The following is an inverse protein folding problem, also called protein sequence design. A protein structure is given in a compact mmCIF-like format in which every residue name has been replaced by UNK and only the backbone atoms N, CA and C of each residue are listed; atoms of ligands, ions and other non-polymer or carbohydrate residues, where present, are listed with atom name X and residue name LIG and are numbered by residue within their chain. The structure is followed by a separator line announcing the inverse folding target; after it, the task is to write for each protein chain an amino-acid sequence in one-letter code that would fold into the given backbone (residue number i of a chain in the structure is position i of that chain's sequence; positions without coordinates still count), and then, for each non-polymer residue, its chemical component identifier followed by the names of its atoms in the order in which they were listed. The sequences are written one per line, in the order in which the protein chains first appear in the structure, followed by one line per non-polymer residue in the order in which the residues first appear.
data_IF_529889945986
#
_entry.id   IF_529889945986
#
_cell.length_a   1.000
_cell.length_b   1.000
_cell.length_c   1.000
_cell.angle_alpha   90.00
_cell.angle_beta   90.00
_cell.angle_gamma   90.00
#
_symmetry.space_group_name_H-M   'P 1'
#
loop_
_entity.id
_entity.type
_entity.pdbx_description
1 polymer ?
#
# COMPACT_ATOMS: atom_id res chain seq x y z
N UNK A 1 21.40 -6.58 15.42
CA UNK A 1 21.84 -7.23 14.03
C UNK A 1 22.42 -6.70 12.95
N UNK A 2 23.27 -7.05 11.84
CA UNK A 2 23.44 -6.35 10.90
C UNK A 2 22.67 -6.55 9.61
N UNK A 3 21.94 -5.65 8.80
CA UNK A 3 20.83 -6.16 8.11
C UNK A 3 21.67 -6.89 6.65
N UNK A 4 21.72 -8.33 6.43
CA UNK A 4 22.20 -8.93 4.79
C UNK A 4 22.31 -8.00 3.94
N UNK A 5 21.58 -7.22 3.22
CA UNK A 5 21.10 -6.71 2.36
C UNK A 5 21.63 -5.61 1.77
N UNK A 6 22.03 -4.35 3.32
CA UNK A 6 22.32 -2.85 3.29
C UNK A 6 23.52 -2.95 4.00
N UNK A 7 23.88 -4.05 5.29
CA UNK A 7 24.76 -4.06 6.18
C UNK A 7 24.54 -2.91 7.56
N UNK A 8 23.29 -2.26 7.70
CA UNK A 8 22.55 -1.21 8.54
C UNK A 8 22.16 -2.13 9.97
N UNK A 9 22.25 -1.35 11.04
CA UNK A 9 22.46 -1.93 12.20
C UNK A 9 20.77 -2.06 12.64
N UNK A 10 20.18 -3.03 13.01
CA UNK A 10 18.69 -2.59 13.17
C UNK A 10 18.60 -3.67 14.78
N UNK A 11 17.82 -3.43 15.11
CA UNK A 11 17.14 -4.07 16.99
C UNK A 11 17.10 -5.53 16.57
N UNK A 12 17.66 -6.33 18.16
CA UNK A 12 17.88 -7.50 18.01
C UNK A 12 16.37 -8.31 17.69
N UNK A 13 15.17 -7.37 17.84
CA UNK A 13 13.85 -8.34 17.27
C UNK A 13 13.41 -7.75 16.20
N UNK A 14 13.73 -6.87 15.00
CA UNK A 14 13.42 -6.42 14.07
C UNK A 14 13.23 -7.07 12.95
N UNK A 15 11.66 -7.44 12.54
CA UNK A 15 11.02 -8.27 11.81
C UNK A 15 12.23 -7.70 10.48
N UNK A 16 11.81 -6.35 10.30
CA UNK A 16 12.40 -5.66 8.95
C UNK A 16 13.49 -4.86 9.21
N UNK A 17 14.40 -4.64 8.11
CA UNK A 17 15.53 -3.68 8.05
C UNK A 17 14.64 -2.12 8.18
N UNK A 18 14.90 -1.08 9.26
CA UNK A 18 14.58 0.10 8.94
C UNK A 18 14.89 0.86 7.62
N UNK A 19 16.03 0.47 7.06
CA UNK A 19 17.18 1.16 6.19
C UNK A 19 16.30 1.02 4.66
N UNK A 20 16.37 -0.64 4.71
CA UNK A 20 15.88 -0.84 3.25
C UNK A 20 15.05 -1.78 3.30
N UNK A 21 13.91 -2.05 4.18
CA UNK A 21 12.91 -2.68 4.15
C UNK A 21 13.31 -4.64 3.69
N UNK A 22 14.29 -5.01 3.86
CA UNK A 22 14.32 -6.37 3.71
C UNK A 22 13.93 -7.33 4.65
N UNK A 23 13.10 -8.35 4.71
CA UNK A 23 13.17 -8.67 6.32
C UNK A 23 14.32 -9.85 6.64
N UNK A 24 14.67 -9.36 7.78
CA UNK A 24 15.42 -10.08 8.97
C UNK A 24 15.01 -11.49 9.67
N UNK A 25 15.73 -12.13 8.98
CA UNK A 25 15.07 -13.70 9.17
C UNK A 25 15.26 -14.06 10.75
N UNK A 26 14.35 -14.41 11.35
CA UNK A 26 14.31 -14.66 13.04
C UNK A 26 14.85 -16.24 12.94
N UNK A 27 15.88 -16.25 13.85
CA UNK A 27 16.53 -17.36 14.01
C UNK A 27 15.63 -18.27 14.67
N UNK A 28 15.06 -19.07 14.23
CA UNK A 28 15.31 -21.02 14.97
C UNK A 28 14.47 -21.72 13.72
N UNK A 29 15.66 -22.32 13.73
CA UNK A 29 15.63 -23.21 12.94
C UNK A 29 15.00 -24.62 13.07
N UNK A 30 13.96 -25.15 12.58
CA UNK A 30 13.07 -26.47 12.59
C UNK A 30 12.05 -26.84 11.47
N UNK A 31 12.75 -27.37 10.30
CA UNK A 31 12.14 -28.19 9.33
C UNK A 31 11.49 -27.86 8.32
N UNK A 32 11.62 -27.34 7.58
CA UNK A 32 10.95 -27.81 5.89
C UNK A 32 10.25 -28.99 5.92
N UNK A 33 9.21 -28.62 5.21
CA UNK A 33 8.97 -29.96 3.93
C UNK A 33 8.88 -29.31 2.23
N UNK A 34 10.01 -29.13 1.75
CA UNK A 34 9.88 -29.15 0.54
C UNK A 34 8.47 -29.30 -0.43
N UNK A 35 8.05 -28.87 -1.40
CA UNK A 35 7.25 -29.06 -2.31
C UNK A 35 5.84 -30.02 -2.11
N UNK A 36 5.15 -28.88 -2.40
CA UNK A 36 3.66 -29.50 -3.06
C UNK A 36 3.15 -27.95 -4.19
N UNK A 37 3.89 -28.43 -5.24
CA UNK A 37 3.85 -27.41 -6.88
C UNK A 37 2.09 -28.14 -6.73
N UNK A 38 0.91 -27.20 -6.68
CA UNK A 38 -0.23 -27.15 -7.20
C UNK A 38 -0.14 -25.61 -7.92
N UNK A 39 0.53 -25.98 -9.13
CA UNK A 39 -0.22 -25.00 -10.29
C UNK A 39 -1.10 -25.43 -10.89
N UNK A 40 -2.40 -24.79 -10.19
CA UNK A 40 -3.33 -24.72 -11.41
C UNK A 40 -4.07 -23.22 -11.89
N UNK A 41 -3.35 -23.53 -13.08
CA UNK A 41 -3.46 -22.59 -14.44
C UNK A 41 -4.95 -22.92 -14.35
N UNK A 42 -5.94 -21.92 -14.45
CA UNK A 42 -7.29 -21.60 -15.14
C UNK A 42 -7.15 -20.22 -16.05
N UNK A 43 -6.38 -20.80 -16.66
CA UNK A 43 -6.73 -18.98 -17.95
C UNK A 43 -7.72 -20.24 -18.57
N UNK A 44 -8.96 -20.13 -18.34
CA UNK A 44 -9.94 -19.58 -19.49
C UNK A 44 -11.34 -19.50 -19.07
N UNK A 45 -11.95 -18.20 -19.62
CA UNK A 45 -12.74 -17.61 -19.06
C UNK A 45 -13.20 -16.90 -17.99
N UNK A 46 -12.58 -15.88 -17.72
CA UNK A 46 -13.65 -15.05 -17.38
C UNK A 46 -13.54 -13.53 -18.18
N UNK A 47 -13.98 -14.07 -19.27
CA UNK A 47 -14.52 -12.97 -20.24
C UNK A 47 -15.88 -12.24 -19.65
N UNK A 48 -15.91 -10.75 -19.37
CA UNK A 48 -16.85 -10.09 -19.61
C UNK A 48 -18.22 -10.31 -18.05
N UNK A 49 -17.38 -10.54 -16.93
CA UNK A 49 -18.66 -10.59 -15.94
C UNK A 49 -17.82 -9.77 -15.04
N UNK A 50 -18.16 -8.85 -14.64
CA UNK A 50 -18.06 -7.93 -13.16
C UNK A 50 -17.57 -6.61 -13.34
N UNK A 51 -18.29 -5.64 -14.75
CA UNK A 51 -18.31 -4.23 -14.86
C UNK A 51 -19.48 -3.88 -14.11
N UNK A 52 -19.84 -3.10 -13.15
CA UNK A 52 -21.43 -2.48 -12.10
C UNK A 52 -21.63 -3.90 -11.24
N UNK A 53 -21.26 -3.38 -9.53
CA UNK A 53 -22.21 -2.43 -9.24
C UNK A 53 -21.58 -2.07 -7.76
N UNK A 54 -20.15 -1.53 -7.38
CA UNK A 54 -20.06 -1.07 -6.28
C UNK A 54 -19.96 0.01 -6.04
N UNK A 55 -20.77 0.40 -5.84
CA UNK A 55 -21.86 2.11 -5.72
C UNK A 55 -20.79 2.53 -4.44
N UNK A 56 -20.57 1.98 -3.79
CA UNK A 56 -19.67 2.13 -2.32
C UNK A 56 -18.24 2.46 -2.69
N UNK A 57 -17.87 1.82 -3.33
CA UNK A 57 -16.80 1.86 -3.93
C UNK A 57 -16.64 2.97 -4.25
N UNK A 58 -16.87 3.82 -5.54
CA UNK A 58 -17.36 4.36 -6.24
C UNK A 58 -17.48 5.64 -5.50
N UNK A 59 -18.47 5.75 -4.62
CA UNK A 59 -18.46 6.70 -4.16
C UNK A 59 -17.39 7.20 -3.15
N UNK A 60 -16.59 6.68 -2.26
CA UNK A 60 -15.60 6.20 -1.80
C UNK A 60 -14.52 7.02 -2.19
N UNK A 61 -14.37 6.74 -3.48
CA UNK A 61 -13.05 6.94 -4.46
C UNK A 61 -13.42 8.38 -4.94
N UNK A 62 -14.34 8.55 -5.06
CA UNK A 62 -14.98 10.49 -5.52
C UNK A 62 -14.63 10.93 -4.42
N UNK A 63 -15.12 10.80 -2.85
CA UNK A 63 -14.95 11.64 -2.10
C UNK A 63 -13.86 11.60 -1.95
N UNK A 64 -12.46 10.48 -1.68
CA UNK A 64 -11.27 10.97 -1.61
C UNK A 64 -10.79 11.75 -2.23
N UNK A 65 -11.13 11.67 -3.86
CA UNK A 65 -10.31 12.00 -5.02
C UNK A 65 -10.54 13.95 -4.80
N UNK A 66 -12.12 14.26 -4.33
CA UNK A 66 -12.53 15.40 -4.09
C UNK A 66 -11.88 15.96 -3.06
N UNK A 67 -11.58 15.46 -1.96
CA UNK A 67 -10.80 15.55 -0.51
C UNK A 67 -9.01 16.28 -0.95
N UNK A 68 -8.46 15.08 -2.06
CA UNK A 68 -6.78 15.54 -2.55
C UNK A 68 -6.73 16.77 -3.48
N UNK A 69 -7.87 16.90 -4.39
CA UNK A 69 -7.72 18.51 -5.15
C UNK A 69 -8.34 19.25 -4.46
N UNK A 70 -9.35 19.54 -3.07
CA UNK A 70 -9.53 21.38 -2.64
C UNK A 70 -7.95 20.72 -1.47
N UNK A 71 -7.21 20.21 -1.47
CA UNK A 71 -5.89 20.11 -0.51
C UNK A 71 -5.18 20.57 -1.93
N UNK A 72 -4.71 20.24 -3.09
CA UNK A 72 -4.15 21.00 -3.94
C UNK A 72 -4.65 22.19 -4.41
N UNK A 73 -5.91 22.63 -4.39
CA UNK A 73 -6.49 23.75 -4.44
C UNK A 73 -6.00 25.01 -3.49
N UNK A 74 -6.19 24.32 -2.24
CA UNK A 74 -5.67 25.81 -1.28
C UNK A 74 -4.08 25.66 -0.91
N UNK A 75 -3.39 24.57 -1.30
CA UNK A 75 -1.91 24.62 -1.10
C UNK A 75 -1.21 25.87 -2.73
N UNK A 76 -2.23 25.40 -3.38
CA UNK A 76 -1.80 26.26 -4.80
C UNK A 76 -1.99 27.63 -4.88
N UNK A 77 -3.49 28.30 -4.06
CA UNK A 77 -3.95 29.44 -4.21
C UNK A 77 -4.76 29.45 -2.79
N UNK A 78 -3.98 29.32 -1.49
CA UNK A 78 -4.57 29.61 -0.33
C UNK A 78 -5.41 31.17 0.61
N UNK A 79 -5.26 32.02 -0.67
CA UNK A 79 -5.61 33.76 -0.43
C UNK A 79 -7.01 33.48 -1.25
N UNK A 80 -7.18 32.31 -2.16
CA UNK A 80 -9.05 32.13 -2.72
C UNK A 80 -10.03 31.54 -1.99
N UNK A 81 -9.34 30.44 -0.79
CA UNK A 81 -10.09 30.49 0.30
C UNK A 81 -10.68 30.96 1.20
N UNK A 82 -9.86 31.73 1.80
CA UNK A 82 -9.56 32.82 3.34
C UNK A 82 -10.22 34.07 2.18
N UNK A 83 -10.56 34.48 1.39
CA UNK A 83 -11.66 35.71 0.85
C UNK A 83 -12.69 35.85 1.52
N UNK A 84 -13.01 34.91 1.91
CA UNK A 84 -14.76 35.26 2.80
C UNK A 84 -14.53 35.87 3.81
N UNK A 85 -14.16 37.08 3.83
CA UNK A 85 -13.90 38.23 5.03
C UNK A 85 -14.19 39.47 4.25
N UNK A 86 -15.87 39.60 4.14
CA UNK A 86 -15.95 41.93 4.20
C UNK A 86 -17.41 41.25 4.28
N UNK A 87 -17.85 40.73 5.41
CA UNK A 87 -19.34 42.33 5.78
C UNK A 87 -19.32 43.01 6.36
#
# INVERSE_FOLDING_TARGET
MNCPSCQSVNTENAKFCGKCGAKLQESNTGASPSSVEQQVNVEREVSAVQHEQNIQVEKAKKLAGNYVEFCKEVMISPQRFLQNKAL
#
